data_IF_236209737581
#
_entry.id   IF_236209737581
#
_cell.length_a   1.000
_cell.length_b   1.000
_cell.length_c   1.000
_cell.angle_alpha   90.00
_cell.angle_beta   90.00
_cell.angle_gamma   90.00
#
_symmetry.space_group_name_H-M   'P 1'
#
loop_
_entity.id
_entity.type
_entity.pdbx_description
1 polymer ?
#
# COMPACT_ATOMS: atom_id res chain seq x y z
N UNK A 1 2.13 19.27 -7.32
CA UNK A 1 2.52 19.32 -5.59
C UNK A 1 1.30 18.62 -5.14
N UNK A 2 -0.02 19.17 -5.42
CA UNK A 2 -1.48 19.18 -4.91
C UNK A 2 -1.54 18.31 -3.99
N UNK A 3 -1.10 16.55 -5.35
CA UNK A 3 -1.53 15.22 -3.88
C UNK A 3 -0.26 14.80 -3.63
N UNK A 4 0.79 15.73 -3.49
CA UNK A 4 2.00 15.33 -2.09
C UNK A 4 1.30 15.84 -0.75
N UNK A 5 0.64 16.90 -1.25
CA UNK A 5 0.02 17.64 0.15
C UNK A 5 -1.02 17.15 1.00
N UNK A 6 -2.44 16.17 -0.30
CA UNK A 6 -3.59 15.75 0.12
C UNK A 6 -3.03 14.26 0.52
N UNK A 7 -1.81 13.45 0.08
CA UNK A 7 -1.08 12.30 0.91
C UNK A 7 -1.09 12.36 2.03
N UNK A 8 -0.10 13.76 2.68
CA UNK A 8 0.31 14.14 3.91
C UNK A 8 -0.96 13.82 4.73
N UNK A 9 -1.54 14.77 4.36
CA UNK A 9 -3.14 14.77 5.07
C UNK A 9 -3.40 13.55 5.45
N UNK A 10 -3.24 12.42 4.86
CA UNK A 10 -3.56 11.55 5.59
C UNK A 10 -2.38 10.57 6.47
N UNK A 11 -1.50 10.94 5.87
CA UNK A 11 -0.68 10.64 7.33
C UNK A 11 -0.71 11.18 8.31
N UNK A 12 -0.85 12.31 8.48
CA UNK A 12 -1.43 13.26 9.64
C UNK A 12 -3.03 13.06 10.29
N UNK A 13 -3.68 12.03 9.98
CA UNK A 13 -4.84 11.60 10.44
C UNK A 13 -5.66 13.01 10.17
N UNK A 14 -5.53 13.64 9.08
CA UNK A 14 -6.68 14.38 8.53
C UNK A 14 -7.42 14.03 7.03
N UNK A 15 -7.54 12.58 7.08
CA UNK A 15 -8.82 12.56 5.85
C UNK A 15 -9.64 13.32 4.93
N UNK A 16 -10.10 14.19 5.73
CA UNK A 16 -11.37 14.86 5.34
C UNK A 16 -10.45 15.95 4.48
N UNK A 17 -9.54 16.55 4.98
CA UNK A 17 -8.86 17.41 4.36
C UNK A 17 -7.92 16.99 3.40
N UNK A 18 -7.46 15.76 3.22
CA UNK A 18 -7.40 15.10 1.96
C UNK A 18 -8.39 14.90 0.82
N UNK A 19 -9.81 14.85 1.09
CA UNK A 19 -10.69 14.79 0.14
C UNK A 19 -10.77 16.24 -0.35
N UNK A 20 -10.68 17.07 0.41
CA UNK A 20 -10.66 18.49 -0.36
C UNK A 20 -9.76 18.86 -1.28
N UNK A 21 -8.30 18.52 -0.33
CA UNK A 21 -7.40 19.06 -1.67
C UNK A 21 -7.04 17.94 -2.77
N UNK A 22 -7.63 16.71 -2.90
CA UNK A 22 -7.57 16.27 -4.09
C UNK A 22 -9.03 16.07 -4.91
N UNK A 23 -10.21 16.77 -4.35
CA UNK A 23 -11.25 17.09 -5.08
C UNK A 23 -10.68 18.61 -5.11
N UNK A 24 -10.34 19.43 -5.21
CA UNK A 24 -9.46 20.56 -6.06
C UNK A 24 -8.63 20.35 -7.01
N UNK A 25 -7.52 19.38 -6.74
CA UNK A 25 -6.82 18.83 -7.40
C UNK A 25 -7.19 18.63 -8.72
N UNK A 26 -8.50 17.49 -8.75
CA UNK A 26 -8.95 17.17 -9.76
C UNK A 26 -10.33 17.89 -10.77
N UNK A 27 -10.50 19.20 -9.88
CA UNK A 27 -11.71 19.73 -10.59
C UNK A 27 -10.69 20.70 -11.46
N UNK A 28 -8.99 21.01 -10.68
CA UNK A 28 -8.28 21.74 -11.67
C UNK A 28 -7.51 21.29 -13.10
N UNK A 29 -7.46 19.60 -12.56
CA UNK A 29 -6.30 19.03 -13.66
C UNK A 29 -6.94 17.90 -14.24
N UNK A 30 -8.24 17.61 -14.41
CA UNK A 30 -8.87 17.20 -15.16
C UNK A 30 -9.39 17.72 -16.93
N UNK A 31 -8.38 16.77 -17.78
CA UNK A 31 -8.69 17.02 -19.24
C UNK A 31 -7.40 18.14 -19.65
N UNK A 32 -6.51 18.41 -18.57
CA UNK A 32 -5.47 19.03 -18.62
C UNK A 32 -3.76 18.20 -18.09
N UNK A 33 -3.70 17.51 -17.42
CA UNK A 33 -2.97 16.26 -17.18
C UNK A 33 -3.24 15.00 -18.03
N UNK A 34 -1.89 14.50 -17.63
CA UNK A 34 -1.61 12.95 -18.19
C UNK A 34 -2.15 11.99 -17.35
N UNK A 35 -2.98 11.09 -18.07
CA UNK A 35 -3.54 9.57 -17.49
C UNK A 35 -2.81 8.80 -15.95
N UNK A 36 -1.29 8.99 -15.87
CA UNK A 36 -0.81 8.40 -15.11
C UNK A 36 -0.72 9.89 -13.67
N UNK A 37 -0.62 10.88 -13.95
CA UNK A 37 -1.05 12.03 -12.93
C UNK A 37 -1.97 11.72 -12.86
N UNK A 38 -3.50 12.08 -13.60
CA UNK A 38 -4.50 11.65 -12.92
C UNK A 38 -5.12 10.11 -12.17
N UNK A 39 -5.11 8.86 -12.42
CA UNK A 39 -4.14 7.98 -11.95
C UNK A 39 -4.13 8.15 -10.36
N UNK A 40 -2.89 8.98 -10.16
CA UNK A 40 -2.53 9.57 -9.14
C UNK A 40 -2.90 10.30 -8.44
N UNK A 41 -4.00 11.21 -8.78
CA UNK A 41 -4.66 11.37 -8.48
C UNK A 41 -6.36 10.95 -8.18
N UNK A 42 -6.67 9.93 -8.17
CA UNK A 42 -7.48 9.50 -7.97
C UNK A 42 -7.14 8.12 -7.00
N UNK A 43 -6.07 7.28 -7.03
CA UNK A 43 -6.12 6.80 -5.82
C UNK A 43 -5.90 7.67 -4.80
N UNK A 44 -5.09 8.53 -4.79
CA UNK A 44 -5.43 9.47 -3.33
C UNK A 44 -6.28 9.71 -3.16
N UNK A 45 -7.34 9.43 -3.66
CA UNK A 45 -8.76 10.22 -3.49
C UNK A 45 -9.80 9.07 -2.74
N UNK A 46 -9.39 7.54 -3.68
CA UNK A 46 -9.93 6.47 -3.10
C UNK A 46 -9.69 5.99 -1.63
N UNK A 47 -8.25 6.49 -1.45
CA UNK A 47 -7.77 5.98 0.18
C UNK A 47 -8.76 7.28 0.95
N UNK A 48 -8.57 8.37 0.74
CA UNK A 48 -8.95 9.57 1.54
C UNK A 48 -10.32 8.83 1.88
N UNK A 49 -11.59 8.54 0.69
CA UNK A 49 -12.57 8.56 1.29
C UNK A 49 -12.30 7.27 1.92
N UNK A 50 -11.74 5.79 1.73
CA UNK A 50 -12.07 4.98 2.57
C UNK A 50 -12.15 5.10 4.06
N UNK A 51 -10.70 6.24 4.08
CA UNK A 51 -10.76 6.50 5.68
C UNK A 51 -11.19 7.45 6.54
N UNK A 52 -12.45 7.92 5.34
CA UNK A 52 -13.95 8.51 5.79
C UNK A 52 -14.69 7.66 6.03
N UNK A 53 -15.03 6.37 5.52
CA UNK A 53 -16.17 5.51 5.47
C UNK A 53 -16.65 5.36 4.80
N UNK A 54 -16.47 6.25 3.24
CA UNK A 54 -17.63 6.67 2.15
C UNK A 54 -16.84 5.70 1.17
N UNK A 55 -17.20 4.12 1.39
CA UNK A 55 -17.24 2.85 0.57
C UNK A 55 -17.81 3.29 -0.93
N UNK A 56 -18.65 4.06 -1.12
CA UNK A 56 -19.18 3.74 -2.21
C UNK A 56 -18.02 4.69 -3.34
N UNK A 57 -17.85 5.86 -2.96
CA UNK A 57 -16.74 6.93 -3.37
C UNK A 57 -15.60 6.13 -3.62
N UNK A 58 -14.57 5.96 -2.61
CA UNK A 58 -13.28 4.71 -2.64
C UNK A 58 -13.47 4.04 -4.10
N UNK A 59 -14.24 3.32 -3.85
CA UNK A 59 -14.64 2.32 -5.20
C UNK A 59 -14.67 2.76 -6.65
N UNK A 60 -15.66 3.86 -6.82
CA UNK A 60 -15.39 4.86 -7.88
C UNK A 60 -14.41 5.11 -8.11
N UNK A 61 -13.81 5.65 -7.23
CA UNK A 61 -12.14 6.55 -7.34
C UNK A 61 -11.45 5.85 -8.01
N UNK A 62 -11.44 4.09 -7.16
CA UNK A 62 -10.33 3.14 -7.55
C UNK A 62 -10.53 3.22 -9.13
N UNK A 63 -11.82 2.85 -9.42
CA UNK A 63 -11.86 2.44 -11.08
C UNK A 63 -11.55 3.70 -11.93
N UNK A 64 -11.82 4.72 -11.64
CA UNK A 64 -11.22 5.83 -12.06
C UNK A 64 -9.73 6.23 -12.41
N UNK A 65 -9.07 5.61 -11.19
CA UNK A 65 -7.60 5.43 -11.51
C UNK A 65 -7.12 4.40 -12.57
N UNK A 66 -7.80 3.37 -12.51
CA UNK A 66 -7.72 2.09 -13.62
C UNK A 66 -8.09 2.41 -14.85
N UNK A 67 -9.21 3.54 -15.03
CA UNK A 67 -9.41 3.73 -16.36
C UNK A 67 -7.97 4.76 -16.81
N UNK A 68 -8.07 5.95 -15.96
CA UNK A 68 -6.73 6.74 -16.19
C UNK A 68 -4.95 5.94 -16.74
N UNK A 69 -5.21 5.10 -16.13
CA UNK A 69 -4.02 4.60 -15.92
C UNK A 69 -3.58 3.98 -17.91
N UNK A 70 -4.92 3.35 -18.22
CA UNK A 70 -4.98 2.77 -19.56
C UNK A 70 -4.52 3.93 -20.87
N UNK A 71 -4.78 5.05 -20.40
CA UNK A 71 -4.80 6.15 -21.47
C UNK A 71 -3.04 6.10 -21.83
N UNK A 72 -2.96 6.19 -22.81
CA UNK A 72 -1.22 6.06 -23.59
C UNK A 72 -1.36 7.68 -24.18
N UNK A 73 -1.04 8.42 -22.69
CA UNK A 73 -0.91 9.61 -23.21
C UNK A 73 1.11 10.32 -23.16
N UNK A 74 1.89 8.78 -23.48
CA UNK A 74 3.14 8.47 -23.32
C UNK A 74 3.89 8.03 -21.95
N UNK A 75 5.25 8.72 -21.78
CA UNK A 75 5.61 8.79 -20.44
C UNK A 75 5.42 9.74 -19.41
N UNK A 76 5.06 9.15 -18.07
CA UNK A 76 4.99 9.45 -17.01
C UNK A 76 5.82 11.25 -16.64
N UNK A 77 5.30 11.95 -16.35
CA UNK A 77 6.54 13.48 -16.55
C UNK A 77 6.96 13.14 -15.29
N UNK A 78 8.12 13.73 -14.65
CA UNK A 78 9.03 13.64 -13.98
C UNK A 78 8.35 14.51 -12.22
N UNK A 79 7.92 15.56 -12.41
CA UNK A 79 6.77 16.15 -11.43
C UNK A 79 6.01 14.77 -10.88
N UNK A 80 5.22 14.06 -11.55
CA UNK A 80 4.45 13.18 -11.20
C UNK A 80 5.24 11.96 -10.82
N UNK A 81 6.38 11.32 -11.09
CA UNK A 81 7.43 10.27 -10.97
C UNK A 81 7.76 10.61 -9.69
N UNK A 82 7.69 11.64 -9.20
CA UNK A 82 8.51 11.96 -7.57
C UNK A 82 7.90 10.46 -6.07
N UNK A 83 6.72 10.18 -6.81
CA UNK A 83 6.09 9.32 -5.57
C UNK A 83 6.34 8.08 -6.22
N UNK A 84 7.00 7.70 -7.75
CA UNK A 84 7.25 6.42 -8.17
C UNK A 84 6.69 6.55 -9.18
N UNK A 85 6.94 5.15 -10.18
CA UNK A 85 5.91 4.77 -11.16
C UNK A 85 4.25 4.79 -11.41
N UNK A 86 3.68 5.44 -11.62
CA UNK A 86 2.21 5.09 -11.23
C UNK A 86 1.48 3.93 -11.00
N UNK A 87 1.62 3.01 -12.25
CA UNK A 87 1.13 1.86 -12.12
C UNK A 87 1.63 1.12 -10.84
N UNK A 88 2.64 0.82 -10.18
CA UNK A 88 2.99 0.42 -9.16
C UNK A 88 2.79 0.99 -8.08
N UNK A 89 2.19 2.74 -7.68
CA UNK A 89 1.63 3.39 -6.59
C UNK A 89 0.70 2.88 -7.06
N UNK A 90 -0.63 2.82 -7.85
CA UNK A 90 -1.68 2.52 -7.87
C UNK A 90 -1.94 1.41 -7.38
N UNK A 91 -1.68 0.09 -8.17
CA UNK A 91 -1.78 -1.00 -7.32
C UNK A 91 -1.49 -1.15 -5.94
N UNK A 92 -0.47 -0.86 -5.29
CA UNK A 92 0.03 -0.65 -3.87
C UNK A 92 -1.35 0.03 -2.97
N UNK A 93 -1.85 1.43 -3.61
CA UNK A 93 -2.84 1.80 -2.59
C UNK A 93 -4.13 1.57 -3.01
N UNK A 94 -4.31 0.94 -4.60
CA UNK A 94 -6.07 -0.27 -4.23
C UNK A 94 -6.26 -1.24 -3.51
N UNK A 95 -4.35 -2.08 -2.98
CA UNK A 95 -5.02 -2.99 -2.39
C UNK A 95 -5.11 -2.32 -0.69
N UNK A 96 -4.50 -0.91 -0.10
CA UNK A 96 -4.51 -0.75 0.90
C UNK A 96 -5.61 -0.32 0.92
N UNK A 97 -6.97 0.74 -0.14
CA UNK A 97 -7.58 1.08 0.22
C UNK A 97 -8.95 -0.41 -0.37
N UNK A 98 -8.87 -1.49 -0.92
CA UNK A 98 -10.01 -2.24 -0.85
C UNK A 98 -9.30 -3.31 0.75
N UNK A 99 -8.09 -3.10 1.37
CA UNK A 99 -7.97 -3.47 3.18
C UNK A 99 -9.28 -2.51 4.16
N UNK A 100 -9.04 -1.58 3.49
CA UNK A 100 -9.79 -0.39 4.69
C UNK A 100 -11.14 -0.78 4.24
N UNK A 101 -11.62 -1.29 3.06
CA UNK A 101 -12.96 -1.50 2.91
C UNK A 101 -13.50 -3.30 2.76
N UNK A 102 -12.49 -3.91 3.84
CA UNK A 102 -12.74 -5.28 4.06
C UNK A 102 -12.50 -6.20 2.59
N UNK A 103 -12.14 -5.73 1.93
CA UNK A 103 -11.91 -6.84 0.56
C UNK A 103 -10.57 -7.45 0.96
N UNK A 104 -10.83 -8.86 1.44
CA UNK A 104 -9.92 -9.14 1.36
C UNK A 104 -8.96 -10.28 0.09
N UNK A 105 -9.45 -10.74 -0.45
CA UNK A 105 -9.30 -11.25 -2.02
C UNK A 105 -8.76 -10.13 -2.92
N UNK A 106 -9.47 -8.89 -2.89
CA UNK A 106 -8.92 -8.07 -4.06
C UNK A 106 -7.80 -7.91 -3.25
N UNK A 107 -7.42 -7.06 -1.92
CA UNK A 107 -6.09 -7.12 -1.29
C UNK A 107 -5.23 -8.17 -2.02
N UNK A 108 -5.54 -8.92 -1.70
CA UNK A 108 -4.07 -10.02 -1.75
C UNK A 108 -4.00 -10.17 -3.12
N UNK A 109 -4.46 -9.51 -4.23
CA UNK A 109 -4.66 -9.83 -5.93
C UNK A 109 -3.89 -8.55 -5.93
N UNK A 110 -3.98 -7.37 -5.16
CA UNK A 110 -3.29 -6.29 -5.57
C UNK A 110 -1.92 -6.45 -4.92
N UNK A 111 -1.95 -6.48 -3.76
CA UNK A 111 -0.35 -6.71 -3.35
C UNK A 111 0.34 -7.46 -4.28
N UNK A 112 0.06 -8.37 -4.45
CA UNK A 112 0.85 -9.41 -5.67
C UNK A 112 1.24 -8.51 -6.92
N UNK A 113 -0.18 -8.13 -7.49
CA UNK A 113 0.02 -7.41 -8.47
C UNK A 113 1.58 -6.07 -8.25
N UNK A 114 1.32 -5.44 -7.26
CA UNK A 114 2.11 -4.16 -6.88
C UNK A 114 3.39 -4.71 -6.61
N UNK A 115 3.84 -6.03 -6.41
CA UNK A 115 5.22 -6.47 -6.50
C UNK A 115 5.67 -6.95 -7.95
N UNK A 116 4.78 -7.02 -8.59
CA UNK A 116 5.23 -7.00 -10.02
C UNK A 116 5.89 -5.42 -10.72
N UNK A 117 4.84 -5.01 -10.44
CA UNK A 117 4.98 -3.57 -10.90
C UNK A 117 5.87 -2.33 -10.07
N UNK A 118 6.70 -2.90 -9.09
CA UNK A 118 7.59 -2.17 -8.79
C UNK A 118 9.52 -2.89 -8.67
N UNK A 119 10.40 -2.28 -9.43
CA UNK A 119 11.31 -2.58 -9.58
C UNK A 119 11.98 -2.77 -8.40
N UNK A 120 12.57 -4.37 -8.06
CA UNK A 120 12.95 -4.70 -6.35
C UNK A 120 14.19 -4.03 -5.64
N UNK A 121 14.98 -3.96 -6.36
CA UNK A 121 16.06 -3.12 -6.33
C UNK A 121 16.29 -1.72 -6.19
N UNK A 122 15.23 -1.15 -7.11
CA UNK A 122 15.10 0.70 -7.39
C UNK A 122 13.69 0.61 -6.05
N UNK A 123 13.17 0.10 -5.33
CA UNK A 123 12.09 0.16 -4.10
C UNK A 123 12.08 -0.77 -3.31
N UNK A 124 13.34 -1.38 -3.03
CA UNK A 124 13.41 -2.00 -1.82
C UNK A 124 12.50 -2.08 -0.85
N UNK A 125 12.22 -0.53 -0.06
CA UNK A 125 11.19 -0.42 0.67
C UNK A 125 10.30 -0.31 0.24
N UNK A 126 9.69 -0.98 -0.87
CA UNK A 126 8.17 -0.39 -1.00
C UNK A 126 8.19 -1.68 -1.21
N UNK A 127 8.87 -2.87 -1.46
CA UNK A 127 8.53 -3.94 -1.68
C UNK A 127 8.55 -5.00 -0.55
N UNK A 128 9.39 -4.56 0.93
CA UNK A 128 9.40 -5.14 1.81
C UNK A 128 7.98 -4.49 2.50
N UNK A 129 7.66 -2.96 2.78
CA UNK A 129 6.16 -3.19 3.15
C UNK A 129 5.01 -3.83 2.92
N UNK A 130 4.98 -4.11 1.02
CA UNK A 130 4.24 -4.70 0.50
C UNK A 130 3.91 -6.42 0.59
N UNK A 131 5.17 -6.29 1.09
CA UNK A 131 5.20 -8.24 1.50
C UNK A 131 5.10 -8.18 3.19
N UNK A 132 4.92 -6.96 3.96
CA UNK A 132 4.31 -7.00 5.20
C UNK A 132 3.15 -6.97 4.96
N UNK A 133 2.12 -6.21 4.28
CA UNK A 133 0.47 -5.62 4.29
C UNK A 133 0.35 -6.99 3.44
N UNK A 134 0.61 -8.14 2.67
CA UNK A 134 0.44 -8.87 2.10
C UNK A 134 0.53 -9.44 2.95
N UNK A 135 1.05 -10.45 4.16
CA UNK A 135 1.14 -11.31 4.90
C UNK A 135 0.49 -11.06 5.91
N UNK A 136 -0.11 -9.76 6.19
CA UNK A 136 -1.42 -9.65 7.11
C UNK A 136 -2.72 -9.61 6.55
N UNK A 137 -2.18 -9.51 4.92
CA UNK A 137 -3.85 -10.21 4.10
C UNK A 137 -4.35 -11.57 4.50
N UNK A 138 -2.83 -12.67 3.45
CA UNK A 138 -2.63 -13.52 4.09
C UNK A 138 -3.65 -14.57 5.29
N UNK A 139 -3.01 -13.26 6.91
CA UNK A 139 -3.33 -13.88 8.04
C UNK A 139 -4.80 -13.37 8.12
N UNK A 140 -5.67 -12.66 7.86
CA UNK A 140 -6.67 -12.52 8.01
C UNK A 140 -7.97 -13.29 7.56
N UNK A 141 -7.11 -13.82 6.18
CA UNK A 141 -7.77 -14.97 5.71
C UNK A 141 -7.44 -16.43 6.11
N UNK A 142 -6.91 -16.77 7.24
CA UNK A 142 -6.46 -17.34 8.00
C UNK A 142 -5.09 -18.85 7.20
N UNK A 143 -4.44 -17.51 5.75
CA UNK A 143 -3.76 -18.91 5.62
C UNK A 143 -2.07 -18.47 6.31
N UNK A 144 -2.05 -19.42 7.44
CA UNK A 144 -0.83 -18.84 8.26
C UNK A 144 0.61 -19.17 7.65
N UNK A 145 0.77 -20.35 7.31
CA UNK A 145 1.64 -20.62 6.64
C UNK A 145 2.69 -19.92 5.67
N UNK A 146 1.34 -19.36 4.30
CA UNK A 146 2.01 -18.23 3.28
C UNK A 146 2.04 -16.73 4.31
N UNK A 147 1.16 -16.41 5.16
CA UNK A 147 1.51 -15.55 5.99
C UNK A 147 3.01 -15.36 6.61
N UNK A 148 3.28 -16.53 6.84
CA UNK A 148 4.64 -16.36 7.54
C UNK A 148 5.75 -16.55 6.63
N UNK A 149 5.50 -17.03 5.17
CA UNK A 149 6.09 -16.67 4.33
C UNK A 149 6.84 -15.26 3.66
N UNK A 150 5.31 -14.40 3.62
CA UNK A 150 5.30 -13.24 3.20
C UNK A 150 6.05 -12.27 4.02
N UNK A 151 5.33 -12.07 5.51
CA UNK A 151 6.47 -11.58 6.23
C UNK A 151 7.83 -11.97 6.83
N UNK A 152 8.56 -13.14 6.51
CA UNK A 152 9.62 -13.38 6.41
C UNK A 152 10.28 -12.37 5.23
N UNK A 153 9.70 -12.99 3.69
CA UNK A 153 10.51 -12.07 2.92
C UNK A 153 10.41 -10.01 3.12
N UNK A 154 9.21 -10.48 3.88
CA UNK A 154 9.76 -8.83 4.82
C UNK A 154 10.87 -8.27 5.08
N UNK A 155 11.09 -9.21 6.27
CA UNK A 155 12.40 -8.49 7.28
C UNK A 155 13.74 -8.85 6.65
N UNK A 156 13.68 -9.71 5.54
CA UNK A 156 14.58 -9.92 5.10
C UNK A 156 15.14 -8.59 4.31
N UNK A 157 14.32 -8.05 3.58
CA UNK A 157 14.38 -6.89 2.67
C UNK A 157 14.50 -5.83 3.61
N UNK A 158 13.92 -5.98 4.87
CA UNK A 158 14.42 -4.99 5.86
C UNK A 158 15.26 -4.67 6.15
N UNK A 159 16.54 -5.67 6.25
CA UNK A 159 17.31 -5.66 6.92
C UNK A 159 18.88 -4.57 6.52
N UNK A 160 19.04 -3.93 7.32
CA UNK A 160 19.77 -2.53 7.08
C UNK A 160 18.69 -1.92 6.98
N UNK A 161 17.66 -1.74 7.00
CA UNK A 161 16.65 -0.27 7.02
C UNK A 161 16.53 -0.01 8.63
N UNK A 162 16.61 1.38 8.40
CA UNK A 162 16.67 2.56 9.62
C UNK A 162 14.87 3.02 9.56
N UNK A 163 14.05 2.81 9.31
CA UNK A 163 12.50 3.17 9.29
C UNK A 163 11.64 3.51 10.07
N UNK A 164 10.67 4.53 10.63
CA UNK A 164 9.68 4.07 11.68
C UNK A 164 8.74 2.91 10.81
N UNK A 165 8.11 2.69 9.58
CA UNK A 165 7.38 2.32 9.56
C UNK A 165 7.98 0.88 9.12
N UNK A 166 8.86 0.41 9.10
CA UNK A 166 9.52 -0.72 9.03
C UNK A 166 9.32 -1.12 10.58
N UNK A 167 9.98 -0.10 11.58
CA UNK A 167 9.73 -0.58 12.91
C UNK A 167 8.16 -0.97 13.32
N UNK A 168 7.70 -0.26 12.66
CA UNK A 168 5.86 -0.25 13.10
C UNK A 168 5.00 -1.66 11.79
N UNK A 169 6.13 -2.00 10.69
CA UNK A 169 5.24 -3.27 10.60
C UNK A 169 5.61 -4.76 11.27
N UNK A 170 6.87 -4.59 11.51
CA UNK A 170 7.90 -5.86 12.75
C UNK A 170 7.50 -5.85 13.69
N UNK A 171 6.70 -4.56 14.41
CA UNK A 171 5.83 -4.77 15.72
C UNK A 171 4.71 -5.60 15.51
N UNK A 172 3.86 -4.92 14.27
CA UNK A 172 2.54 -5.33 14.49
C UNK A 172 2.16 -7.23 14.05
N UNK A 173 3.08 -7.26 13.80
CA UNK A 173 3.23 -8.80 13.36
C UNK A 173 3.15 -9.66 14.71
N UNK A 174 4.00 -9.18 15.87
CA UNK A 174 4.25 -9.69 17.08
C UNK A 174 3.11 -10.82 17.20
N UNK A 175 1.91 -9.69 17.46
CA UNK A 175 0.52 -10.70 18.27
C UNK A 175 -0.03 -12.21 17.87
N UNK A 176 -0.12 -11.71 16.72
CA UNK A 176 -0.21 -12.93 14.98
C UNK A 176 0.54 -14.04 15.49
N UNK A 177 2.33 -14.09 15.64
CA UNK A 177 2.85 -14.80 15.74
C UNK A 177 2.55 -15.69 17.09
N UNK A 178 2.53 -14.83 18.01
CA UNK A 178 2.59 -15.38 19.07
C UNK A 178 0.97 -16.68 19.21
N UNK A 179 0.64 -16.20 18.37
CA UNK A 179 -0.87 -17.19 18.31
C UNK A 179 -0.33 -18.38 17.33
N UNK A 180 0.59 -18.55 16.14
CA UNK A 180 1.07 -19.22 15.26
C UNK A 180 2.03 -19.89 16.24
N UNK A 181 2.90 -19.41 17.02
CA UNK A 181 3.51 -20.00 17.63
C UNK A 181 3.23 -21.37 18.54
N UNK A 182 2.05 -20.81 19.23
CA UNK A 182 1.31 -22.05 20.18
C UNK A 182 0.34 -22.90 18.95
N UNK A 183 0.31 -22.61 18.01
CA UNK A 183 -0.29 -24.00 16.97
C UNK A 183 0.94 -24.40 16.05
N UNK A 184 1.98 -24.23 16.81
CA UNK A 184 2.92 -24.70 15.86
C UNK A 184 3.07 -24.76 14.37
N UNK A 185 2.64 -23.34 13.71
CA UNK A 185 3.03 -22.93 12.42
C UNK A 185 4.28 -22.88 12.12
N UNK A 186 4.84 -23.81 11.38
CA UNK A 186 6.28 -23.72 10.65
C UNK A 186 6.88 -22.26 10.40
N UNK A 187 7.63 -21.84 10.42
CA UNK A 187 8.89 -20.74 10.60
C UNK A 187 8.58 -19.75 11.64
N UNK A 188 7.19 -19.86 12.25
CA UNK A 188 6.51 -18.72 13.25
C UNK A 188 7.21 -18.56 14.58
N UNK A 189 8.11 -19.44 14.93
CA UNK A 189 9.16 -19.35 15.63
C UNK A 189 10.35 -18.66 15.72
N UNK A 190 11.07 -19.27 14.65
CA UNK A 190 12.11 -18.23 14.11
C UNK A 190 12.03 -17.18 13.57
N UNK A 191 10.90 -16.60 12.59
CA UNK A 191 10.60 -14.90 12.74
C UNK A 191 10.47 -14.39 13.30
N UNK A 192 9.52 -14.76 14.71
CA UNK A 192 9.44 -14.06 16.28
C UNK A 192 10.81 -14.04 16.67
N UNK A 193 12.08 -14.69 16.36
CA UNK A 193 13.31 -14.25 17.09
C UNK A 193 13.79 -13.37 16.58
N UNK A 194 14.33 -13.37 14.96
CA UNK A 194 14.38 -12.28 14.01
C UNK A 194 13.63 -11.06 13.93
N UNK A 195 12.60 -11.07 14.25
CA UNK A 195 12.11 -9.50 14.48
C UNK A 195 11.93 -9.32 15.87
N UNK A 196 12.38 -9.48 16.81
CA UNK A 196 12.59 -9.30 17.99
C UNK A 196 14.18 -8.46 18.13
N UNK A 197 15.11 -9.50 17.34
CA UNK A 197 16.11 -8.89 17.11
C UNK A 197 16.28 -7.53 16.19
N UNK A 198 15.35 -7.60 15.79
CA UNK A 198 15.82 -6.16 14.44
C UNK A 198 14.83 -4.94 15.11
N UNK A 199 14.61 -5.40 16.22
CA UNK A 199 13.65 -4.27 17.27
C UNK A 199 14.71 -3.29 18.37
N UNK A 200 15.88 -4.46 18.45
CA UNK A 200 16.53 -4.14 19.77
C UNK A 200 17.13 -2.98 19.16
#
# INVERSE_FOLDING_TARGET
MMRALAHQSLSLKQPHHCVDLVKGALARGLGHVDGQTEALLHITHARAYAAVGENPLAARALLAAEDALLREDGPQPSFSRVSGPAAGTVASHTARTLTDLADHIGTEQQHRDALTRWHPEKYKRVHALTHADLGDSLATQARADEAVAAWTQALVLMEGMTSDRTRKAITSIRSTLGIYQRRRVPGAADLASRARESLA
#
